data_IF_592365113497
#
_entry.id   IF_592365113497
#
_cell.length_a   1.000
_cell.length_b   1.000
_cell.length_c   1.000
_cell.angle_alpha   90.00
_cell.angle_beta   90.00
_cell.angle_gamma   90.00
#
_symmetry.space_group_name_H-M   'P 1'
#
loop_
_entity.id
_entity.type
_entity.pdbx_description
1 polymer ?
#
# COMPACT_ATOMS: atom_id res chain seq x y z
N UNK A 1 36.06 -15.62 -44.35
CA UNK A 1 37.01 -14.69 -42.89
C UNK A 1 35.77 -13.44 -42.83
N UNK A 2 34.88 -13.59 -41.89
CA UNK A 2 33.36 -13.18 -42.11
C UNK A 2 33.41 -12.11 -41.00
N UNK A 3 33.61 -10.53 -40.96
CA UNK A 3 33.65 -9.85 -40.11
C UNK A 3 33.08 -9.68 -39.44
N UNK A 4 33.08 -9.86 -37.67
CA UNK A 4 31.73 -9.59 -37.36
C UNK A 4 31.89 -8.33 -36.51
N UNK A 5 31.18 -7.30 -36.92
CA UNK A 5 31.36 -6.05 -36.42
C UNK A 5 30.88 -5.84 -34.92
N UNK A 6 31.59 -5.10 -34.21
CA UNK A 6 31.41 -5.17 -32.78
C UNK A 6 29.78 -4.30 -32.41
N UNK A 7 29.08 -5.12 -31.99
CA UNK A 7 27.63 -4.16 -32.04
C UNK A 7 28.01 -3.26 -30.82
N UNK A 8 27.94 -1.78 -31.42
CA UNK A 8 27.88 -0.87 -30.69
C UNK A 8 26.44 -0.45 -29.98
N UNK A 9 26.62 -0.60 -28.90
CA UNK A 9 25.32 -0.56 -27.53
C UNK A 9 25.72 1.21 -27.89
N UNK A 10 24.86 1.84 -28.64
CA UNK A 10 24.97 3.39 -28.76
C UNK A 10 24.04 3.63 -27.54
N UNK A 11 25.60 4.28 -26.58
CA UNK A 11 24.78 5.26 -25.04
C UNK A 11 24.38 5.96 -25.60
N UNK A 12 22.97 5.77 -25.25
CA UNK A 12 21.75 7.41 -25.02
C UNK A 12 22.55 8.54 -24.83
N UNK A 13 22.37 9.82 -25.65
CA UNK A 13 22.54 10.93 -25.20
C UNK A 13 22.21 11.48 -23.83
N UNK A 14 23.14 12.38 -23.05
CA UNK A 14 22.04 13.03 -22.16
C UNK A 14 21.23 13.95 -22.13
N UNK A 15 20.55 14.23 -23.69
CA UNK A 15 19.12 14.97 -23.78
C UNK A 15 18.40 13.80 -23.64
N UNK A 16 18.66 12.62 -24.62
CA UNK A 16 17.79 11.52 -24.66
C UNK A 16 17.11 10.95 -23.29
N UNK A 17 18.40 10.40 -22.54
CA UNK A 17 17.96 10.21 -21.28
C UNK A 17 17.32 11.29 -20.69
N UNK A 18 17.53 12.31 -20.48
CA UNK A 18 16.69 13.90 -20.02
C UNK A 18 15.11 13.52 -20.61
N UNK A 19 14.66 13.63 -21.78
CA UNK A 19 13.77 13.66 -22.31
C UNK A 19 13.12 12.02 -21.88
N UNK A 20 13.45 11.10 -22.38
CA UNK A 20 13.21 9.68 -21.39
C UNK A 20 12.43 9.85 -19.74
N UNK A 21 13.29 10.41 -18.93
CA UNK A 21 12.81 10.30 -17.82
C UNK A 21 11.70 11.36 -17.69
N UNK A 22 11.76 12.58 -18.59
CA UNK A 22 10.59 13.03 -18.27
C UNK A 22 9.34 12.50 -18.68
N UNK A 23 9.27 12.37 -19.77
CA UNK A 23 8.26 11.38 -20.60
C UNK A 23 7.71 10.32 -19.36
N UNK A 24 8.61 9.45 -18.74
CA UNK A 24 8.27 8.82 -17.96
C UNK A 24 7.58 9.18 -16.51
N UNK A 25 8.25 10.49 -15.98
CA UNK A 25 7.23 11.08 -14.84
C UNK A 25 6.09 11.64 -15.44
N UNK A 26 6.16 12.17 -16.74
CA UNK A 26 4.87 12.67 -17.14
C UNK A 26 3.50 11.81 -17.17
N UNK A 27 4.00 10.49 -17.37
CA UNK A 27 2.93 9.66 -17.50
C UNK A 27 2.32 9.10 -15.93
N UNK A 28 3.60 9.24 -14.85
CA UNK A 28 3.29 8.70 -13.77
C UNK A 28 2.44 9.76 -12.90
N UNK A 29 2.19 10.95 -13.27
CA UNK A 29 1.85 12.45 -12.60
C UNK A 29 0.98 12.00 -11.61
N UNK A 30 0.10 11.60 -12.77
CA UNK A 30 -1.14 11.61 -12.26
C UNK A 30 -1.72 10.69 -11.12
N UNK A 31 -1.35 9.41 -11.18
CA UNK A 31 -1.61 8.56 -10.42
C UNK A 31 -0.54 8.25 -9.17
N UNK A 32 0.63 8.94 -9.14
CA UNK A 32 1.27 9.19 -7.84
C UNK A 32 0.74 10.21 -7.15
N UNK A 33 0.50 11.34 -7.72
CA UNK A 33 -0.47 12.22 -6.83
C UNK A 33 -1.38 12.32 -6.19
N UNK A 34 -1.88 11.43 -7.27
CA UNK A 34 -3.45 10.79 -6.65
C UNK A 34 -3.01 10.07 -5.06
N UNK A 35 -2.15 8.76 -5.16
CA UNK A 35 -1.57 8.06 -3.95
C UNK A 35 -1.45 8.93 -2.89
N UNK A 36 -0.43 10.16 -3.10
CA UNK A 36 0.51 10.77 -2.05
C UNK A 36 -1.02 12.13 -1.51
N UNK A 37 -1.81 12.50 -2.16
CA UNK A 37 -2.87 13.34 -2.05
C UNK A 37 -3.53 12.22 -0.56
N UNK A 38 -4.33 11.72 -1.60
CA UNK A 38 -5.21 10.61 -0.89
C UNK A 38 -4.79 10.25 0.59
N UNK A 39 -3.62 9.81 0.81
CA UNK A 39 -2.35 9.18 1.60
C UNK A 39 -2.55 10.43 2.78
N UNK A 40 -1.98 11.41 2.54
CA UNK A 40 -1.99 12.39 3.12
C UNK A 40 -3.52 12.65 3.75
N UNK A 41 -4.43 13.14 3.07
CA UNK A 41 -5.70 12.89 3.54
C UNK A 41 -5.95 12.40 5.05
N UNK A 42 -5.70 10.50 4.78
CA UNK A 42 -6.02 9.84 5.79
C UNK A 42 -5.17 9.55 6.82
N UNK A 43 -3.91 10.47 6.55
CA UNK A 43 -3.05 10.37 7.67
C UNK A 43 -3.61 11.49 8.97
N UNK A 44 -4.17 12.87 7.73
CA UNK A 44 -4.77 13.54 8.69
C UNK A 44 -5.90 13.17 9.51
N UNK A 45 -6.50 12.47 8.65
CA UNK A 45 -8.23 11.41 9.52
C UNK A 45 -7.64 10.75 10.71
N UNK A 46 -6.80 10.04 10.05
CA UNK A 46 -6.18 9.17 11.42
C UNK A 46 -5.72 10.14 12.71
N UNK A 47 -4.70 11.04 12.23
CA UNK A 47 -4.08 11.90 13.41
C UNK A 47 -5.58 12.61 14.32
N UNK A 48 -6.44 12.83 13.20
CA UNK A 48 -7.60 13.44 14.52
C UNK A 48 -8.20 12.05 15.30
N UNK A 49 -8.48 11.13 14.74
CA UNK A 49 -8.76 9.63 14.86
C UNK A 49 -7.95 9.63 16.59
N UNK A 50 -6.42 9.65 16.56
CA UNK A 50 -5.69 8.87 17.35
C UNK A 50 -5.74 9.85 18.09
N UNK A 51 -5.83 11.30 17.65
CA UNK A 51 -5.72 12.46 19.01
C UNK A 51 -6.92 11.90 19.94
N UNK A 52 -8.13 12.01 19.20
CA UNK A 52 -9.61 11.52 19.78
C UNK A 52 -9.20 10.37 20.67
N UNK A 53 -8.61 9.60 20.27
CA UNK A 53 -8.19 7.98 21.26
C UNK A 53 -7.54 8.41 22.55
N UNK A 54 -6.89 8.88 22.28
CA UNK A 54 -5.76 9.34 23.40
C UNK A 54 -6.28 10.55 24.64
N UNK A 55 -7.36 11.20 23.92
CA UNK A 55 -7.96 11.66 25.21
C UNK A 55 -9.00 11.56 25.87
N UNK A 56 -9.96 10.43 24.85
CA UNK A 56 -10.91 9.29 25.64
C UNK A 56 -9.86 8.30 26.82
N UNK A 57 -8.68 8.13 26.37
CA UNK A 57 -8.03 7.36 27.26
C UNK A 57 -7.47 7.59 28.14
N UNK A 58 -7.45 9.01 28.31
CA UNK A 58 -6.71 9.80 29.21
C UNK A 58 -8.11 10.29 30.43
N UNK A 59 -8.35 10.83 29.31
CA UNK A 59 -10.60 11.47 30.08
C UNK A 59 -11.25 10.72 29.88
N UNK A 60 -11.93 9.62 30.14
CA UNK A 60 -12.48 8.53 29.31
C UNK A 60 -14.57 9.34 28.99
N UNK A 61 -14.68 10.68 30.01
CA UNK A 61 -15.74 11.37 30.34
C UNK A 61 -15.83 12.69 29.34
N UNK A 62 -14.33 12.61 28.59
CA UNK A 62 -14.92 13.72 27.66
C UNK A 62 -15.61 12.99 26.47
N UNK A 63 -16.85 13.91 26.05
CA UNK A 63 -17.56 13.26 24.68
C UNK A 63 -18.37 12.34 24.50
N UNK A 64 -18.98 11.29 26.30
CA UNK A 64 -19.69 10.37 26.68
C UNK A 64 -20.52 10.39 25.93
N UNK A 65 -21.35 11.40 25.50
CA UNK A 65 -22.67 11.77 25.08
C UNK A 65 -22.78 11.09 23.64
N UNK A 66 -21.75 10.67 22.98
CA UNK A 66 -21.60 9.79 21.72
C UNK A 66 -21.26 8.16 21.93
N UNK A 67 -21.65 7.54 20.77
CA UNK A 67 -21.49 6.03 21.69
C UNK A 67 -20.45 5.56 20.42
N UNK A 68 -20.55 6.59 19.27
CA UNK A 68 -19.45 6.43 18.03
C UNK A 68 -17.53 6.77 18.76
N UNK A 69 -17.57 7.87 19.51
CA UNK A 69 -16.22 7.65 19.86
C UNK A 69 -15.94 7.59 21.39
N UNK A 70 -15.64 6.31 21.94
CA UNK A 70 -15.45 5.42 22.60
C UNK A 70 -14.27 4.92 22.24
N UNK A 71 -12.94 5.30 23.09
CA UNK A 71 -11.85 4.66 22.92
C UNK A 71 -11.49 3.02 21.80
N UNK A 72 -12.42 1.98 22.36
CA UNK A 72 -12.95 1.13 21.77
C UNK A 72 -12.86 0.47 20.03
N UNK A 73 -13.35 1.77 19.61
CA UNK A 73 -13.78 1.96 18.39
C UNK A 73 -12.91 3.03 17.68
N UNK A 74 -12.25 4.73 18.49
CA UNK A 74 -11.49 5.22 18.00
C UNK A 74 -9.95 4.89 17.57
N UNK A 75 -9.68 4.02 18.57
CA UNK A 75 -8.34 3.28 18.52
C UNK A 75 -7.91 2.66 17.02
N UNK A 76 -8.62 1.37 16.92
CA UNK A 76 -8.84 0.79 15.77
C UNK A 76 -8.78 1.61 14.29
N UNK A 77 -10.20 2.14 14.93
CA UNK A 77 -10.14 3.00 13.04
C UNK A 77 -8.86 4.17 13.03
N UNK A 78 -8.06 4.59 13.63
CA UNK A 78 -6.78 5.21 14.02
C UNK A 78 -5.95 4.59 13.86
N UNK A 79 -5.87 3.22 14.05
CA UNK A 79 -4.48 2.57 13.31
C UNK A 79 -4.70 1.93 12.34
N UNK A 80 -6.31 1.61 11.52
CA UNK A 80 -6.61 1.27 10.02
C UNK A 80 -6.38 2.16 9.14
N UNK A 81 -7.02 3.46 9.84
CA UNK A 81 -7.01 4.75 8.93
C UNK A 81 -5.21 5.33 8.38
N UNK A 82 -4.35 4.70 9.48
CA UNK A 82 -2.95 5.22 9.31
C UNK A 82 -2.19 3.87 8.64
N UNK A 83 -2.65 2.71 8.74
CA UNK A 83 -2.30 1.75 8.14
C UNK A 83 -2.27 1.48 6.34
N UNK A 84 -3.89 1.54 6.35
CA UNK A 84 -4.50 1.42 4.97
C UNK A 84 -4.81 2.28 4.42
N UNK A 85 -4.95 3.42 4.52
CA UNK A 85 -4.91 5.08 4.14
C UNK A 85 -3.71 5.77 4.16
N UNK A 86 -3.13 5.55 4.63
CA UNK A 86 -1.42 6.63 4.88
C UNK A 86 -0.49 5.55 4.56
N UNK A 87 -0.22 4.55 4.89
CA UNK A 87 1.27 4.24 4.45
C UNK A 87 1.00 3.14 3.50
N UNK A 88 -0.18 2.76 2.91
CA UNK A 88 -0.12 1.71 2.02
C UNK A 88 -0.43 2.90 1.16
N UNK A 89 -0.90 3.80 0.62
CA UNK A 89 -1.19 4.49 -0.28
C UNK A 89 0.13 5.41 -0.81
N UNK A 90 1.30 5.55 0.20
CA UNK A 90 2.86 6.61 0.55
C UNK A 90 3.49 5.47 -0.43
N UNK A 91 2.94 4.03 0.33
CA UNK A 91 3.92 2.99 -0.79
C UNK A 91 3.81 2.95 -1.62
N UNK A 92 2.37 2.65 -2.39
CA UNK A 92 1.57 2.76 -3.77
C UNK A 92 2.57 3.81 -4.24
N UNK A 93 2.18 5.02 -3.91
CA UNK A 93 3.36 6.17 -4.71
C UNK A 93 4.35 5.44 -5.18
N UNK A 94 5.09 5.87 -3.94
CA UNK A 94 6.72 5.41 -4.37
C UNK A 94 6.95 4.89 -4.93
N UNK A 95 6.22 2.94 -5.34
CA UNK A 95 6.42 1.84 -5.71
C UNK A 95 6.65 2.21 -7.08
N UNK A 96 5.25 3.02 -7.74
CA UNK A 96 5.18 2.94 -9.23
C UNK A 96 6.28 3.85 -9.69
N UNK A 97 6.29 4.78 -8.65
CA UNK A 97 7.45 5.85 -9.21
C UNK A 97 8.81 5.27 -9.58
N UNK A 98 9.27 4.68 -8.62
CA UNK A 98 10.59 4.32 -8.36
C UNK A 98 10.21 2.97 -9.64
N UNK A 99 9.39 1.77 -9.42
CA UNK A 99 9.94 0.89 -10.64
C UNK A 99 9.57 1.43 -11.64
N UNK A 100 8.89 2.61 -11.91
CA UNK A 100 9.38 3.05 -13.26
C UNK A 100 10.51 3.94 -13.92
N UNK A 101 10.64 4.41 -12.91
CA UNK A 101 11.49 4.67 -13.02
C UNK A 101 13.32 3.98 -13.50
N UNK A 102 13.23 2.68 -12.45
CA UNK A 102 14.05 1.64 -12.55
C UNK A 102 14.20 1.09 -13.90
N UNK A 103 12.87 0.65 -14.53
CA UNK A 103 12.29 0.44 -15.35
C UNK A 103 12.27 0.65 -16.84
N UNK A 104 12.73 2.50 -16.91
CA UNK A 104 12.92 2.80 -18.16
C UNK A 104 11.64 2.91 -18.22
N UNK A 105 10.23 2.86 -18.18
CA UNK A 105 9.03 2.46 -18.79
C UNK A 105 7.97 3.43 -18.77
N UNK A 106 7.22 3.91 -19.73
CA UNK A 106 6.26 4.35 -19.62
C UNK A 106 5.17 3.95 -19.78
N UNK A 107 4.63 4.53 -18.41
CA UNK A 107 3.20 3.58 -18.07
C UNK A 107 1.96 3.98 -19.07
N UNK A 108 1.46 2.94 -19.75
CA UNK A 108 0.23 2.95 -20.11
C UNK A 108 -1.14 2.88 -19.32
N UNK A 109 -2.27 3.48 -19.80
CA UNK A 109 -3.77 3.01 -18.91
C UNK A 109 -3.53 3.93 -17.95
N UNK A 110 -3.03 4.81 -17.49
CA UNK A 110 -2.98 5.50 -15.98
C UNK A 110 -4.47 5.27 -15.01
N UNK A 111 -5.37 5.19 -15.96
CA UNK A 111 -7.08 5.65 -15.41
C UNK A 111 -7.03 4.42 -14.72
N UNK A 112 -7.01 3.15 -15.05
CA UNK A 112 -7.00 1.82 -14.43
C UNK A 112 -6.16 1.94 -12.98
N UNK A 113 -4.60 2.59 -12.91
CA UNK A 113 -4.77 2.72 -11.55
C UNK A 113 -5.46 3.78 -10.49
N UNK A 114 -5.94 4.99 -10.97
CA UNK A 114 -6.66 5.85 -10.53
C UNK A 114 -8.03 5.32 -10.50
N UNK A 115 -8.68 4.47 -11.22
CA UNK A 115 -9.85 3.46 -10.60
C UNK A 115 -9.34 2.45 -9.47
N UNK A 116 -8.40 2.20 -9.47
CA UNK A 116 -7.79 0.93 -8.33
C UNK A 116 -7.86 1.72 -6.67
N UNK A 117 -7.43 2.82 -7.11
CA UNK A 117 -6.98 3.76 -5.74
C UNK A 117 -8.14 4.34 -5.37
N UNK A 118 -9.68 4.29 -6.51
CA UNK A 118 -10.67 5.07 -5.92
C UNK A 118 -11.31 3.83 -4.68
N UNK A 119 -11.24 2.36 -5.59
CA UNK A 119 -11.97 1.43 -4.83
C UNK A 119 -11.03 1.40 -3.36
N UNK A 120 -9.91 1.45 -3.29
CA UNK A 120 -9.01 1.43 -2.25
C UNK A 120 -9.10 1.97 -1.61
N UNK A 121 -9.64 3.47 -2.19
CA UNK A 121 -10.17 4.47 -0.73
C UNK A 121 -11.48 4.10 -0.53
N UNK A 122 -12.50 3.61 -0.96
CA UNK A 122 -14.06 3.28 -0.56
C UNK A 122 -13.73 2.29 0.30
N UNK A 123 -13.05 1.15 -0.10
CA UNK A 123 -12.93 0.43 0.57
C UNK A 123 -12.22 0.92 2.71
N UNK A 124 -11.18 1.17 2.43
CA UNK A 124 -10.61 2.18 3.80
C UNK A 124 -11.86 2.87 4.33
N UNK A 125 -12.73 3.84 3.64
CA UNK A 125 -14.03 4.39 4.11
C UNK A 125 -14.86 3.93 4.70
N UNK A 126 -15.72 3.16 3.98
CA UNK A 126 -16.31 1.72 4.58
C UNK A 126 -15.87 0.85 5.91
N UNK A 127 -14.45 0.98 5.73
CA UNK A 127 -13.57 -0.33 6.88
C UNK A 127 -13.82 0.90 8.09
N UNK A 128 -13.31 2.08 7.78
CA UNK A 128 -13.06 2.97 9.06
C UNK A 128 -14.36 3.27 9.91
N UNK A 129 -15.01 3.62 8.97
CA UNK A 129 -16.74 4.15 9.33
C UNK A 129 -17.85 2.59 10.52
N UNK A 130 -17.45 1.34 9.42
CA UNK A 130 -17.80 0.40 10.01
C UNK A 130 -17.32 -0.03 11.53
N UNK A 131 -15.88 0.61 11.46
CA UNK A 131 -15.01 -0.20 12.67
C UNK A 131 -15.83 1.21 13.95
N UNK A 132 -16.19 2.54 13.49
CA UNK A 132 -17.14 3.74 14.43
C UNK A 132 -18.34 2.98 14.53
N UNK A 133 -19.17 2.36 13.94
CA UNK A 133 -20.15 1.99 13.86
C UNK A 133 -20.29 0.84 14.88
N UNK A 134 -19.34 0.47 15.44
CA UNK A 134 -19.21 -0.80 15.96
C UNK A 134 -19.23 -1.80 15.45
N UNK A 135 -19.30 -1.89 14.18
CA UNK A 135 -18.94 -3.54 12.94
C UNK A 135 -17.52 -3.79 13.30
N UNK A 136 -16.64 -3.38 13.75
CA UNK A 136 -15.17 -3.74 13.60
C UNK A 136 -15.02 -5.20 14.21
N UNK A 137 -14.19 -6.25 14.40
CA UNK A 137 -13.71 -7.62 15.03
C UNK A 137 -12.87 -7.37 15.85
N UNK A 138 -12.24 -6.41 15.91
CA UNK A 138 -11.33 -5.95 17.34
C UNK A 138 -10.28 -6.65 17.26
N UNK A 139 -9.75 -7.14 15.84
CA UNK A 139 -8.48 -7.57 15.53
C UNK A 139 -7.13 -6.65 14.93
N UNK A 140 -6.65 -6.70 15.65
CA UNK A 140 -5.40 -5.17 14.90
C UNK A 140 -4.98 -5.64 13.63
N UNK A 141 -5.09 -4.48 12.90
CA UNK A 141 -5.30 -4.25 11.32
C UNK A 141 -6.23 -5.21 10.57
N UNK A 142 -7.29 -6.08 11.62
CA UNK A 142 -8.14 -7.06 10.71
C UNK A 142 -9.68 -6.57 11.11
N UNK A 143 -9.48 -5.37 11.36
CA UNK A 143 -10.78 -4.80 11.92
C UNK A 143 -12.02 -4.40 11.05
N UNK A 144 -11.46 -4.30 10.00
CA UNK A 144 -12.60 -4.28 8.50
C UNK A 144 -13.66 -5.40 8.48
N UNK A 145 -14.96 -5.03 8.20
CA UNK A 145 -16.05 -6.24 8.29
C UNK A 145 -15.73 -7.18 6.92
N UNK A 146 -15.99 -7.83 6.79
CA UNK A 146 -16.46 -9.20 5.77
C UNK A 146 -15.76 -8.86 4.51
N UNK A 147 -16.96 -8.14 4.15
CA UNK A 147 -17.55 -7.58 2.79
C UNK A 147 -16.67 -6.74 2.29
N UNK A 148 -15.61 -5.62 3.32
CA UNK A 148 -14.64 -5.05 3.02
C UNK A 148 -13.10 -5.59 2.74
N UNK A 149 -12.35 -6.66 3.05
CA UNK A 149 -11.46 -7.51 2.44
C UNK A 149 -11.61 -7.77 1.32
N UNK A 150 -12.17 -8.36 0.52
CA UNK A 150 -12.39 -8.44 -1.27
C UNK A 150 -11.89 -7.55 -1.88
N UNK A 151 -12.65 -6.27 -1.55
CA UNK A 151 -12.55 -4.73 -2.41
C UNK A 151 -10.90 -4.10 -1.96
N UNK A 152 -10.33 -4.40 -0.64
CA UNK A 152 -8.84 -4.40 -0.47
C UNK A 152 -8.33 -4.74 -1.80
N UNK A 153 -8.18 -6.12 -1.56
CA UNK A 153 -7.24 -7.10 -2.14
C UNK A 153 -7.45 -6.93 -3.70
N UNK A 154 -8.60 -7.08 -4.43
CA UNK A 154 -8.83 -6.50 -5.83
C UNK A 154 -8.03 -5.63 -6.19
N UNK A 155 -8.39 -3.95 -5.24
CA UNK A 155 -7.86 -2.93 -5.76
C UNK A 155 -6.30 -3.17 -5.70
N UNK A 156 -5.62 -3.82 -4.42
CA UNK A 156 -4.30 -4.15 -4.72
C UNK A 156 -3.89 -5.06 -5.68
N UNK A 157 -4.54 -6.12 -5.94
CA UNK A 157 -3.76 -6.76 -7.11
C UNK A 157 -3.56 -5.91 -8.25
N UNK A 158 -4.50 -4.96 -8.69
CA UNK A 158 -4.64 -3.85 -10.05
C UNK A 158 -3.64 -3.34 -9.47
N UNK A 159 -3.33 -2.64 -8.40
CA UNK A 159 -2.10 -1.79 -8.28
C UNK A 159 -0.60 -2.52 -8.36
N UNK A 160 -0.52 -3.73 -8.01
CA UNK A 160 0.53 -4.69 -7.89
C UNK A 160 0.91 -5.58 -9.06
N UNK A 161 -0.23 -5.47 -9.59
CA UNK A 161 -0.37 -6.10 -11.62
C UNK A 161 0.40 -5.18 -12.43
N UNK A 162 0.37 -3.81 -12.12
CA UNK A 162 0.70 -2.66 -12.85
C UNK A 162 2.57 -2.81 -12.15
N UNK A 163 3.10 -2.55 -11.23
CA UNK A 163 4.26 -3.01 -10.52
C UNK A 163 5.07 -4.26 -11.56
N UNK A 164 4.33 -5.20 -11.38
CA UNK A 164 4.91 -5.94 -11.93
C UNK A 164 4.98 -6.34 -13.51
N UNK A 165 3.84 -5.56 -14.08
CA UNK A 165 4.04 -5.52 -15.57
C UNK A 165 5.12 -4.47 -15.84
N UNK A 166 5.38 -3.47 -15.35
CA UNK A 166 6.70 -2.63 -15.22
C UNK A 166 7.95 -3.66 -15.18
N UNK A 167 7.72 -4.11 -14.44
CA UNK A 167 8.99 -5.49 -14.46
C UNK A 167 9.56 -5.97 -15.60
N UNK A 168 8.25 -6.75 -15.75
CA UNK A 168 7.97 -7.40 -16.57
C UNK A 168 8.77 -6.64 -18.14
N UNK A 169 8.38 -5.55 -18.56
CA UNK A 169 8.49 -4.83 -19.57
C UNK A 169 9.69 -3.97 -19.71
N UNK A 170 10.69 -4.18 -18.58
CA UNK A 170 11.98 -3.43 -18.21
C UNK A 170 12.78 -3.42 -19.54
N UNK A 171 14.16 -2.21 -20.18
CA UNK A 171 14.74 -2.39 -20.62
C UNK A 171 15.75 -3.18 -21.03
N UNK A 172 16.19 -2.74 -19.28
CA UNK A 172 17.31 -2.88 -18.93
C UNK A 172 17.42 -4.75 -18.35
N UNK A 173 18.89 -5.19 -18.76
CA UNK A 173 18.50 -6.57 -18.09
C UNK A 173 18.70 -6.72 -16.72
N UNK A 174 19.43 -5.24 -16.19
CA UNK A 174 19.77 -5.06 -14.96
C UNK A 174 18.91 -5.34 -13.83
N UNK A 175 18.80 -5.51 -12.49
CA UNK A 175 18.11 -5.62 -11.90
C UNK A 175 18.66 -4.93 -10.43
N UNK A 176 17.70 -3.77 -9.93
CA UNK A 176 18.21 -3.14 -8.74
C UNK A 176 17.61 -3.43 -7.45
N UNK A 177 18.29 -3.59 -6.49
CA UNK A 177 18.38 -3.69 -4.97
C UNK A 177 16.64 -3.61 -4.62
N UNK A 178 16.54 -2.26 -5.11
CA UNK A 178 14.92 -1.34 -4.90
C UNK A 178 14.23 -2.48 -5.13
N UNK A 179 13.66 -3.15 -6.93
CA UNK A 179 12.70 -3.65 -7.40
C UNK A 179 12.41 -4.85 -6.54
N UNK A 180 13.93 -5.74 -6.19
CA UNK A 180 13.53 -6.99 -5.38
C UNK A 180 12.63 -6.51 -3.86
N UNK A 181 12.92 -5.58 -3.58
CA UNK A 181 12.35 -5.04 -2.09
C UNK A 181 10.61 -5.16 -2.55
N UNK A 182 10.44 -4.29 -3.69
CA UNK A 182 8.80 -3.60 -3.90
C UNK A 182 8.34 -5.07 -4.50
N UNK A 183 9.11 -6.00 -5.19
CA UNK A 183 8.01 -7.50 -5.88
C UNK A 183 8.31 -8.35 -4.31
N UNK A 184 9.11 -8.47 -3.72
CA UNK A 184 8.08 -9.17 -2.41
C UNK A 184 7.34 -8.86 -2.00
N UNK A 185 7.49 -7.12 -1.51
CA UNK A 185 6.11 -6.60 -1.00
C UNK A 185 4.53 -6.98 -1.66
N UNK A 186 5.42 -6.30 -3.00
CA UNK A 186 3.74 -7.25 -4.02
C UNK A 186 3.52 -8.53 -3.71
N UNK A 187 4.18 -9.57 -3.61
CA UNK A 187 3.58 -10.67 -3.80
C UNK A 187 2.91 -11.48 -2.34
N UNK A 188 4.09 -10.41 -1.17
CA UNK A 188 3.82 -11.42 0.60
C UNK A 188 2.34 -10.82 0.66
N UNK A 189 1.99 -9.61 0.59
CA UNK A 189 0.69 -8.76 1.11
C UNK A 189 -0.47 -9.33 0.72
N UNK A 190 -0.92 -9.83 -0.55
CA UNK A 190 -1.85 -10.86 -0.80
C UNK A 190 -1.74 -12.35 -0.18
N UNK A 191 -0.76 -12.65 0.02
CA UNK A 191 -0.68 -14.00 0.79
C UNK A 191 -0.91 -13.64 1.98
N UNK A 192 -0.13 -12.98 2.83
CA UNK A 192 -0.41 -12.80 4.38
C UNK A 192 -1.80 -12.23 4.35
N UNK A 193 -2.23 -11.20 3.78
CA UNK A 193 -3.88 -11.20 4.36
C UNK A 193 -5.39 -11.91 3.52
N UNK A 194 -4.99 -12.78 2.72
CA UNK A 194 -6.04 -13.57 2.38
C UNK A 194 -5.40 -14.65 3.00
N UNK A 195 -4.58 -15.07 3.49
CA UNK A 195 -4.54 -16.22 4.85
C UNK A 195 -5.23 -16.21 5.98
N UNK A 196 -4.41 -14.51 6.61
CA UNK A 196 -5.82 -14.36 7.86
C UNK A 196 -6.87 -13.85 7.58
N UNK A 197 -7.16 -13.40 6.92
CA UNK A 197 -8.98 -13.35 6.74
C UNK A 197 -9.43 -14.70 6.44
N UNK A 198 -9.20 -15.23 5.54
CA UNK A 198 -9.96 -16.90 5.09
C UNK A 198 -9.61 -17.57 7.00
N UNK A 199 -8.86 -17.82 7.91
CA UNK A 199 -8.77 -18.11 9.19
C UNK A 199 -9.42 -17.67 9.73
N UNK A 200 -9.49 -16.33 9.93
CA UNK A 200 -10.44 -15.75 11.37
C UNK A 200 -12.34 -15.74 10.50
N UNK A 201 -12.28 -15.34 8.87
CA UNK A 201 -13.92 -15.52 9.13
C UNK A 201 -14.01 -16.79 8.54
N UNK A 202 -13.36 -17.53 7.83
CA UNK A 202 -14.22 -19.24 7.70
C UNK A 202 -13.85 -20.00 8.29
N UNK A 203 -12.65 -20.18 9.47
CA UNK A 203 -12.41 -21.18 10.37
C UNK A 203 -13.04 -20.84 11.62
N UNK A 204 -13.36 -21.24 12.01
CA UNK A 204 -14.12 -20.47 13.89
C UNK A 204 -13.08 -21.43 14.50
N UNK A 205 -11.92 -20.05 15.37
CA UNK A 205 -11.44 -20.67 16.42
C UNK A 205 -11.46 -19.87 17.54
N UNK A 206 -10.69 -20.91 18.67
CA UNK A 206 -10.91 -20.48 20.01
C UNK A 206 -10.37 -19.02 20.06
N UNK A 207 -10.64 -17.93 20.96
CA UNK A 207 -10.01 -16.61 21.14
C UNK A 207 -8.34 -16.58 21.10
N UNK A 208 -7.61 -17.74 21.82
CA UNK A 208 -6.26 -17.83 21.53
C UNK A 208 -5.67 -17.93 20.01
N UNK A 209 -6.52 -18.77 19.27
CA UNK A 209 -5.55 -18.72 17.73
C UNK A 209 -6.24 -17.69 17.59
N UNK A 210 -7.14 -17.25 17.24
CA UNK A 210 -7.61 -15.86 16.71
C UNK A 210 -6.66 -14.17 17.54
N UNK A 211 -5.99 -14.64 18.70
CA UNK A 211 -5.14 -13.62 18.95
C UNK A 211 -3.56 -14.36 18.33
N UNK A 212 -3.13 -15.19 17.90
CA UNK A 212 -2.11 -15.87 17.58
C UNK A 212 -2.33 -15.30 15.82
N UNK A 213 -3.34 -15.49 15.23
CA UNK A 213 -3.22 -14.93 13.71
C UNK A 213 -3.20 -13.30 13.65
N UNK A 214 -4.42 -12.75 14.65
CA UNK A 214 -3.53 -11.39 14.68
C UNK A 214 -2.44 -10.95 14.59
N UNK A 215 -1.45 -11.06 15.64
CA UNK A 215 -0.15 -11.17 16.05
C UNK A 215 0.70 -11.69 14.91
N UNK A 216 0.24 -13.03 14.27
CA UNK A 216 0.97 -13.04 13.07
C UNK A 216 1.29 -12.35 12.32
N UNK A 217 -0.72 -11.79 11.98
CA UNK A 217 -0.41 -10.91 10.86
C UNK A 217 0.25 -9.64 10.92
N UNK A 218 -0.07 -9.03 11.76
CA UNK A 218 0.76 -7.63 12.04
C UNK A 218 2.01 -7.53 12.14
N UNK A 219 2.41 -8.17 13.00
CA UNK A 219 3.90 -8.71 12.98
C UNK A 219 4.58 -9.02 11.29
N UNK A 220 3.80 -9.95 10.49
CA UNK A 220 4.15 -10.05 9.11
C UNK A 220 3.72 -8.96 7.95
N UNK A 221 2.67 -8.38 8.64
CA UNK A 221 2.49 -7.06 7.78
C UNK A 221 3.08 -5.79 7.60
N UNK A 222 3.82 -5.83 8.49
CA UNK A 222 5.19 -4.61 8.58
C UNK A 222 6.53 -5.41 8.43
N UNK A 223 6.95 -6.10 8.34
CA UNK A 223 8.09 -6.91 8.04
C UNK A 223 8.29 -7.48 6.84
N UNK A 224 6.95 -7.74 5.83
CA UNK A 224 6.85 -8.53 4.84
C UNK A 224 6.15 -7.37 3.32
N UNK A 225 5.76 -6.32 4.20
CA UNK A 225 5.37 -5.26 3.53
C UNK A 225 5.97 -3.72 3.43
N UNK A 226 5.81 -2.93 4.70
CA UNK A 226 6.04 -2.04 5.11
C UNK A 226 7.57 -1.67 5.13
N UNK A 227 8.26 -3.27 5.51
CA UNK A 227 9.83 -2.65 5.79
C UNK A 227 10.44 -3.32 4.43
N UNK A 228 9.64 -3.95 3.68
CA UNK A 228 10.67 -3.84 2.05
C UNK A 228 10.19 -2.92 0.66
N UNK A 229 8.79 -1.82 0.96
CA UNK A 229 8.74 -0.71 0.62
C UNK A 229 9.59 0.13 1.17
N UNK A 230 9.75 0.24 2.84
CA UNK A 230 11.10 1.02 3.22
C UNK A 230 12.32 0.56 2.35
N UNK A 231 12.30 -0.34 2.37
CA UNK A 231 14.09 -0.68 2.05
C UNK A 231 14.40 -0.14 0.41
N UNK A 232 13.37 -0.27 -0.17
CA UNK A 232 12.94 -0.05 -1.74
C UNK A 232 13.39 1.12 -2.00
N UNK A 233 12.91 2.16 -1.08
CA UNK A 233 13.26 3.84 -1.54
C UNK A 233 14.20 4.14 -0.99
N UNK A 234 14.51 3.84 0.54
CA UNK A 234 15.82 3.61 0.82
C UNK A 234 16.97 3.74 -0.17
N UNK A 235 17.24 2.39 -0.93
CA UNK A 235 17.99 1.86 -1.75
C UNK A 235 17.84 2.50 -2.83
N UNK A 236 16.55 3.22 -3.28
CA UNK A 236 16.73 4.12 -4.46
C UNK A 236 17.24 5.37 -4.13
N UNK A 237 17.17 6.23 -2.85
CA UNK A 237 17.82 7.97 -2.67
C UNK A 237 18.99 7.46 -2.23
N UNK A 238 19.26 6.27 -1.93
CA UNK A 238 21.29 6.19 -1.02
C UNK A 238 21.83 5.93 -2.60
N UNK A 239 22.93 6.80 -3.19
CA UNK A 239 23.77 6.46 -4.35
C UNK A 239 24.31 5.53 -3.99
#
# INVERSE_FOLDING_TARGET
MADTEPNTVTSATPEEDASQRASIDRSLRVPVLFFFTSGLMWLLVSLVLGLLASIKFHSPDILDGSQFLNYSRLQPAHLNAFMYGWCFQAGFGAALWIMARLCRFVLPRVGLLVVAGHFWNLAVSLGVVAILLGQGQSIPFLDFPVGVWPLLLVAYCIIAGHIVMMFKARRDGHVFISQWYILAACFWFPWIYVTANVLIHHFPSAAVIGTAISGWYAGTLLVLWIVPIGLGVTYYLIP
#
